data_IF_154788663812
#
_entry.id   IF_154788663812
#
_cell.length_a   1.000
_cell.length_b   1.000
_cell.length_c   1.000
_cell.angle_alpha   90.00
_cell.angle_beta   90.00
_cell.angle_gamma   90.00
#
_symmetry.space_group_name_H-M   'P 1'
#
loop_
_entity.id
_entity.type
_entity.pdbx_description
1 polymer ?
#
# COMPACT_ATOMS: atom_id res chain seq x y z
N UNK A 1 3.23 9.99 29.71
CA UNK A 1 3.31 11.21 28.66
C UNK A 1 5.42 11.00 27.94
N UNK A 2 5.10 11.21 27.22
CA UNK A 2 6.56 10.62 26.27
C UNK A 2 7.39 12.34 26.45
N UNK A 3 8.39 11.76 27.23
CA UNK A 3 9.56 13.26 27.58
C UNK A 3 10.29 13.25 26.39
N UNK A 4 10.81 15.07 27.02
CA UNK A 4 11.17 15.58 25.05
C UNK A 4 12.13 15.15 24.56
N UNK A 5 12.50 13.66 25.23
CA UNK A 5 14.22 13.03 24.42
C UNK A 5 13.42 12.06 23.99
N UNK A 6 12.50 11.56 24.04
CA UNK A 6 12.08 10.07 24.00
C UNK A 6 11.59 10.78 21.96
N UNK A 7 11.06 11.73 22.37
CA UNK A 7 10.70 11.41 20.23
C UNK A 7 12.17 11.62 19.63
N UNK A 8 13.24 11.77 19.74
CA UNK A 8 14.56 12.00 18.95
C UNK A 8 14.84 10.70 18.76
N UNK A 9 14.65 9.85 19.37
CA UNK A 9 14.49 8.41 19.14
C UNK A 9 13.69 7.19 18.71
N UNK A 10 12.48 7.75 19.06
CA UNK A 10 10.98 7.16 18.81
C UNK A 10 10.65 7.31 17.39
N UNK A 11 10.54 8.32 17.13
CA UNK A 11 10.32 9.17 16.54
C UNK A 11 10.43 8.93 14.52
N UNK A 12 11.84 8.48 14.54
CA UNK A 12 12.70 8.06 13.53
C UNK A 12 12.04 6.21 13.18
N UNK A 13 11.83 5.70 13.85
CA UNK A 13 11.51 4.15 14.44
C UNK A 13 9.97 3.67 13.87
N UNK A 14 9.54 5.16 14.22
CA UNK A 14 7.84 5.27 14.47
C UNK A 14 7.50 5.31 12.83
N UNK A 15 8.25 5.99 12.40
CA UNK A 15 8.24 6.67 11.04
C UNK A 15 9.09 5.20 9.89
N UNK A 16 9.72 5.03 10.26
CA UNK A 16 10.13 3.35 9.85
C UNK A 16 9.14 2.90 9.32
N UNK A 17 8.24 2.55 10.71
CA UNK A 17 7.10 1.50 10.82
C UNK A 17 6.02 1.93 10.17
N UNK A 18 5.55 3.13 10.08
CA UNK A 18 4.88 3.30 9.36
C UNK A 18 4.99 3.56 7.78
N UNK A 19 5.90 3.50 7.28
CA UNK A 19 6.58 3.75 6.02
C UNK A 19 6.40 1.90 5.29
N UNK A 20 6.62 1.28 6.30
CA UNK A 20 6.74 -0.73 6.39
C UNK A 20 5.28 -0.90 6.15
N UNK A 21 4.48 -0.36 6.29
CA UNK A 21 2.88 -0.19 6.26
C UNK A 21 1.94 -0.07 7.34
N UNK A 22 2.68 -0.19 8.70
CA UNK A 22 2.03 -0.08 9.69
C UNK A 22 1.08 0.70 10.07
N UNK A 23 -0.19 1.13 10.47
CA UNK A 23 -0.80 1.96 11.11
C UNK A 23 -0.88 2.20 12.29
N UNK A 24 -0.82 3.88 12.61
CA UNK A 24 -0.09 4.58 13.49
C UNK A 24 -1.02 3.50 15.21
N UNK A 25 -1.88 3.04 14.87
CA UNK A 25 -2.31 2.28 15.71
C UNK A 25 -1.71 1.05 16.80
N UNK A 26 -1.15 0.20 15.25
CA UNK A 26 0.31 -1.16 15.48
C UNK A 26 1.37 -0.20 16.15
N UNK A 27 1.91 1.48 15.57
CA UNK A 27 2.81 1.99 15.79
C UNK A 27 2.83 2.17 17.16
N UNK A 28 1.90 2.93 17.47
CA UNK A 28 1.77 3.13 18.78
C UNK A 28 1.54 2.32 20.09
N UNK A 29 1.09 1.28 19.66
CA UNK A 29 1.02 -0.01 20.82
C UNK A 29 2.50 -0.79 20.96
N UNK A 30 3.20 -1.05 19.20
CA UNK A 30 4.28 -2.09 19.61
C UNK A 30 5.66 -0.12 20.57
N UNK A 31 5.21 0.93 20.11
CA UNK A 31 6.33 1.60 20.64
C UNK A 31 5.98 2.68 22.23
N UNK A 32 4.49 2.30 22.78
CA UNK A 32 4.02 2.80 23.55
C UNK A 32 3.69 4.20 23.75
N UNK A 33 3.61 4.46 22.30
CA UNK A 33 3.37 6.09 22.18
C UNK A 33 2.20 6.03 21.75
N UNK A 34 1.55 7.23 22.54
CA UNK A 34 0.26 7.58 21.80
C UNK A 34 -0.18 8.13 20.47
N UNK A 35 -1.32 7.61 19.87
CA UNK A 35 -1.41 7.70 18.47
C UNK A 35 -1.43 9.36 18.54
N UNK A 36 -2.33 9.90 19.57
CA UNK A 36 -2.28 11.42 18.98
C UNK A 36 -0.59 12.07 19.17
N UNK A 37 0.24 11.48 19.99
CA UNK A 37 1.68 12.14 19.90
C UNK A 37 2.26 11.68 18.69
N UNK A 38 1.81 10.34 18.05
CA UNK A 38 2.23 10.02 16.53
C UNK A 38 1.96 11.48 15.53
N UNK A 39 0.38 11.43 15.37
CA UNK A 39 -0.40 11.97 14.60
C UNK A 39 0.12 13.83 14.42
N UNK A 40 0.60 14.22 15.96
CA UNK A 40 1.40 15.44 15.89
C UNK A 40 2.88 15.56 15.21
N UNK A 41 3.49 14.28 15.47
CA UNK A 41 4.65 14.10 14.63
C UNK A 41 5.00 14.01 13.34
N UNK A 42 4.01 13.58 12.87
CA UNK A 42 3.08 13.42 11.65
C UNK A 42 3.32 14.49 10.64
N UNK A 43 2.26 15.50 11.53
CA UNK A 43 1.90 16.65 10.93
C UNK A 43 2.45 17.81 11.26
N UNK A 44 2.94 18.12 12.00
CA UNK A 44 4.16 18.60 12.13
C UNK A 44 5.30 18.76 11.14
N UNK A 45 5.59 17.38 10.20
CA UNK A 45 6.70 17.52 9.27
C UNK A 45 5.48 17.85 7.41
N UNK A 46 4.12 18.54 8.13
CA UNK A 46 3.41 18.64 6.35
C UNK A 46 3.71 20.12 6.47
N UNK A 47 4.04 20.44 5.11
CA UNK A 47 4.03 22.12 4.71
C UNK A 47 2.34 22.55 4.64
N UNK A 48 2.55 23.64 4.95
CA UNK A 48 1.09 24.29 4.81
C UNK A 48 0.59 24.28 3.52
N UNK A 49 1.55 23.94 2.52
CA UNK A 49 0.57 23.94 0.89
C UNK A 49 0.79 22.73 0.33
N UNK A 50 0.82 21.55 1.12
CA UNK A 50 0.94 20.19 0.79
C UNK A 50 -0.36 19.70 1.68
N UNK A 51 -0.81 18.57 0.90
CA UNK A 51 -2.13 17.79 1.81
C UNK A 51 -1.46 16.63 2.03
N UNK A 52 -0.17 16.23 1.53
CA UNK A 52 0.52 15.24 2.33
C UNK A 52 1.80 15.41 3.28
N UNK A 53 1.75 14.86 4.40
CA UNK A 53 2.85 14.93 5.05
C UNK A 53 4.62 13.96 4.49
N UNK A 54 5.38 14.27 5.32
CA UNK A 54 6.70 13.69 4.71
C UNK A 54 6.82 12.36 5.36
N UNK A 55 6.00 11.73 5.90
CA UNK A 55 5.40 10.00 6.32
C UNK A 55 4.30 9.76 5.58
N UNK A 56 3.63 9.76 4.65
CA UNK A 56 2.56 9.61 3.39
C UNK A 56 3.60 9.42 2.20
N UNK A 57 4.63 10.97 2.09
CA UNK A 57 5.41 10.93 0.92
C UNK A 57 6.20 9.45 0.85
N UNK A 58 6.80 9.29 1.87
CA UNK A 58 8.11 8.65 1.87
C UNK A 58 7.27 6.86 1.74
N UNK A 59 6.19 6.88 2.83
CA UNK A 59 5.20 5.50 2.05
C UNK A 59 5.23 5.67 0.49
N UNK A 60 4.42 6.10 0.54
CA UNK A 60 3.98 6.14 -1.68
C UNK A 60 5.13 5.79 -2.19
N UNK A 61 6.38 6.49 -1.93
CA UNK A 61 7.88 6.35 -2.33
C UNK A 61 7.87 5.06 -2.23
N UNK A 62 8.00 4.45 -1.04
CA UNK A 62 8.08 2.90 -0.89
C UNK A 62 7.36 2.34 -1.72
N UNK A 63 6.04 2.78 -2.02
CA UNK A 63 5.23 1.68 -2.78
C UNK A 63 5.32 1.87 -4.44
N UNK A 64 5.49 2.89 -4.88
CA UNK A 64 5.78 2.66 -6.36
C UNK A 64 6.69 2.30 -6.41
N UNK A 65 8.16 2.39 -5.61
CA UNK A 65 9.50 2.21 -6.36
C UNK A 65 9.10 0.08 -6.03
N UNK A 66 8.06 -0.59 -5.28
CA UNK A 66 7.69 -1.59 -5.52
C UNK A 66 7.13 -2.14 -6.56
N UNK A 67 6.05 -1.32 -7.01
CA UNK A 67 5.47 -1.62 -8.54
C UNK A 67 6.57 -1.28 -9.05
N UNK A 68 7.49 -0.92 -9.22
CA UNK A 68 8.28 -0.62 -10.07
C UNK A 68 9.37 -1.81 -9.95
N UNK A 69 9.45 -2.40 -9.11
CA UNK A 69 10.46 -3.37 -9.21
C UNK A 69 9.69 -4.25 -10.10
N UNK A 70 8.47 -5.06 -9.69
CA UNK A 70 7.30 -5.87 -9.94
C UNK A 70 7.21 -5.80 -11.53
N UNK A 71 7.16 -4.57 -11.95
CA UNK A 71 6.69 -4.08 -13.40
C UNK A 71 8.63 -4.64 -14.11
N UNK A 72 9.44 -4.50 -13.32
CA UNK A 72 10.79 -4.65 -14.19
C UNK A 72 11.13 -6.30 -14.27
N UNK A 73 10.50 -6.83 -12.84
CA UNK A 73 10.69 -8.38 -13.25
C UNK A 73 9.54 -8.61 -14.43
N UNK A 74 8.58 -8.20 -14.20
CA UNK A 74 7.56 -9.24 -15.18
C UNK A 74 8.05 -8.89 -16.79
N UNK A 75 8.51 -7.47 -17.14
CA UNK A 75 8.99 -7.58 -18.24
C UNK A 75 10.49 -8.02 -18.93
N UNK A 76 11.19 -8.38 -17.56
CA UNK A 76 12.96 -9.79 -17.84
C UNK A 76 12.18 -10.85 -17.65
N UNK A 77 11.19 -11.47 -17.22
CA UNK A 77 10.39 -12.83 -17.59
C UNK A 77 9.89 -12.89 -19.33
N UNK A 78 9.28 -11.87 -19.25
CA UNK A 78 8.72 -11.95 -20.56
C UNK A 78 9.66 -11.69 -21.94
N UNK A 79 10.83 -11.15 -21.10
CA UNK A 79 12.25 -10.92 -22.71
C UNK A 79 12.72 -11.93 -22.17
N UNK A 80 12.78 -12.84 -20.99
CA UNK A 80 13.00 -14.13 -21.18
C UNK A 80 12.58 -14.99 -21.88
N UNK A 81 11.04 -15.35 -21.84
CA UNK A 81 10.02 -15.87 -22.44
C UNK A 81 10.07 -16.23 -23.94
N UNK A 82 10.19 -14.97 -24.54
CA UNK A 82 9.92 -14.74 -25.78
C UNK A 82 11.17 -15.39 -26.73
N UNK A 83 12.68 -15.81 -26.38
CA UNK A 83 13.36 -16.34 -26.76
C UNK A 83 13.05 -17.81 -26.67
N UNK A 84 14.08 -17.85 -27.86
CA UNK A 84 13.52 -19.42 -28.07
C UNK A 84 15.64 -20.37 -27.09
N UNK A 85 14.85 -21.58 -26.61
CA UNK A 85 16.01 -22.09 -25.73
C UNK A 85 17.35 -22.01 -25.94
N UNK A 86 18.20 -21.26 -25.41
CA UNK A 86 19.57 -21.20 -25.30
C UNK A 86 20.02 -19.45 -25.99
N UNK A 87 18.84 -18.61 -25.91
CA UNK A 87 19.22 -17.11 -26.36
C UNK A 87 19.38 -16.33 -24.67
N UNK A 88 18.88 -16.91 -23.87
CA UNK A 88 19.06 -16.14 -22.47
C UNK A 88 20.57 -16.50 -22.01
N UNK A 89 20.87 -15.54 -21.44
CA UNK A 89 22.72 -15.67 -21.01
C UNK A 89 22.30 -16.20 -19.53
N UNK A 90 23.56 -16.59 -18.80
CA UNK A 90 23.29 -16.88 -17.20
C UNK A 90 23.27 -16.16 -16.24
N UNK A 91 23.10 -14.52 -16.91
CA UNK A 91 23.40 -13.67 -16.35
C UNK A 91 22.03 -12.69 -15.86
N UNK A 92 21.23 -12.97 -17.06
CA UNK A 92 19.73 -12.42 -16.97
C UNK A 92 19.34 -13.53 -16.40
N UNK A 93 19.32 -14.57 -16.23
CA UNK A 93 18.58 -15.61 -15.28
C UNK A 93 18.73 -15.08 -13.41
N UNK A 94 20.11 -14.61 -13.67
CA UNK A 94 20.61 -14.01 -12.11
C UNK A 94 20.35 -12.67 -11.46
N UNK A 95 19.83 -11.70 -12.91
CA UNK A 95 19.57 -10.44 -12.44
C UNK A 95 17.55 -10.99 -12.18
N UNK A 96 16.84 -11.64 -12.96
CA UNK A 96 15.50 -12.24 -12.83
C UNK A 96 15.60 -12.89 -11.34
N UNK A 97 16.32 -13.96 -11.02
CA UNK A 97 16.22 -14.15 -9.78
C UNK A 97 16.68 -13.28 -8.58
N UNK A 98 17.37 -12.10 -8.45
CA UNK A 98 17.55 -11.32 -7.79
C UNK A 98 16.69 -9.89 -7.71
N UNK A 99 15.87 -9.83 -8.79
CA UNK A 99 14.64 -9.22 -8.88
C UNK A 99 13.52 -9.78 -8.31
N UNK A 100 13.29 -11.07 -8.29
CA UNK A 100 12.53 -12.08 -7.73
C UNK A 100 12.75 -11.70 -6.45
N UNK A 101 13.45 -12.38 -5.79
CA UNK A 101 13.71 -11.86 -4.33
C UNK A 101 13.46 -10.88 -3.66
N UNK A 102 13.89 -9.43 -4.24
CA UNK A 102 13.67 -8.59 -3.54
C UNK A 102 11.80 -8.03 -3.83
N UNK A 103 11.66 -8.41 -4.58
CA UNK A 103 10.28 -7.98 -4.92
C UNK A 103 9.28 -9.34 -3.33
N UNK A 104 9.77 -10.42 -3.43
CA UNK A 104 9.46 -11.05 -2.55
C UNK A 104 9.78 -10.52 -0.90
N UNK A 105 10.72 -9.99 -0.80
CA UNK A 105 11.15 -9.35 0.10
C UNK A 105 9.66 -8.39 0.65
N UNK A 106 9.57 -7.35 -0.92
CA UNK A 106 8.95 -6.43 -0.09
C UNK A 106 8.14 -6.64 0.10
N UNK A 107 6.82 -7.92 -0.72
CA UNK A 107 5.42 -8.53 -0.32
C UNK A 107 5.78 -8.75 1.01
N UNK A 108 6.84 -9.72 1.51
CA UNK A 108 6.89 -10.07 2.91
C UNK A 108 6.32 -9.15 4.21
N UNK A 109 7.34 -8.00 3.89
CA UNK A 109 7.29 -6.88 4.52
C UNK A 109 5.76 -6.24 4.65
N UNK A 110 4.94 -6.03 3.27
CA UNK A 110 3.84 -5.58 3.29
C UNK A 110 2.72 -6.48 4.00
N UNK A 111 3.15 -7.89 3.93
CA UNK A 111 2.03 -8.95 4.64
C UNK A 111 2.14 -8.68 5.99
N UNK A 112 3.34 -8.38 6.43
CA UNK A 112 3.83 -8.02 8.14
C UNK A 112 3.34 -7.24 8.81
N UNK A 113 3.40 -5.92 7.72
CA UNK A 113 3.11 -4.29 8.28
C UNK A 113 1.47 -3.96 8.50
N UNK A 114 0.76 -4.95 9.31
CA UNK A 114 -0.96 -4.87 9.18
C UNK A 114 -1.82 -4.16 8.14
N UNK A 115 -2.17 -5.65 7.44
CA UNK A 115 -3.57 -5.49 6.37
C UNK A 115 -3.28 -4.62 5.75
N UNK A 116 -3.38 -5.20 4.08
CA UNK A 116 -3.91 -4.13 2.82
C UNK A 116 -5.77 -4.27 3.39
N UNK A 117 -5.74 -2.88 3.83
CA UNK A 117 -7.03 -2.56 4.50
C UNK A 117 -7.94 -2.62 2.73
N UNK A 118 -8.46 -4.35 2.71
CA UNK A 118 -9.55 -4.11 1.45
C UNK A 118 -10.34 -3.32 1.62
N UNK A 119 -11.30 -3.21 2.51
CA UNK A 119 -12.48 -1.99 2.98
C UNK A 119 -12.34 -0.68 2.67
N UNK A 120 -10.75 -0.21 2.59
CA UNK A 120 -10.38 1.00 2.48
C UNK A 120 -10.19 0.89 0.71
N UNK A 121 -9.31 0.35 0.60
CA UNK A 121 -8.95 0.10 -1.38
C UNK A 121 -10.07 -0.06 -1.95
N UNK A 122 -11.36 -0.75 -1.33
CA UNK A 122 -12.70 -0.73 -1.98
C UNK A 122 -13.16 0.57 -1.78
N UNK A 123 -13.18 0.89 -0.99
CA UNK A 123 -14.14 2.36 -0.61
C UNK A 123 -13.21 3.61 -1.66
N UNK A 124 -12.18 3.67 -2.07
CA UNK A 124 -11.16 4.35 -2.75
C UNK A 124 -11.56 4.33 -4.19
N UNK A 125 -11.67 2.86 -4.41
CA UNK A 125 -12.06 2.75 -5.79
C UNK A 125 -13.69 2.89 -6.21
N UNK A 126 -14.51 2.64 -5.13
CA UNK A 126 -15.73 3.20 -5.58
C UNK A 126 -16.24 4.32 -5.50
N UNK A 127 -14.98 5.14 -4.63
CA UNK A 127 -15.15 7.06 -4.90
C UNK A 127 -14.88 7.54 -6.31
N UNK A 128 -13.77 6.36 -6.96
CA UNK A 128 -13.53 7.02 -8.20
C UNK A 128 -14.19 6.51 -9.32
N UNK A 129 -15.02 5.33 -9.00
CA UNK A 129 -15.80 4.92 -10.52
C UNK A 129 -17.20 5.90 -9.73
N UNK A 130 -17.65 6.37 -9.07
CA UNK A 130 -19.04 7.07 -8.75
C UNK A 130 -18.49 8.71 -9.09
N UNK A 131 -17.26 8.89 -8.97
CA UNK A 131 -16.93 10.48 -9.58
C UNK A 131 -17.32 10.27 -11.03
N UNK A 132 -16.30 8.91 -12.15
CA UNK A 132 -16.39 8.87 -13.27
C UNK A 132 -17.47 8.91 -13.96
N UNK A 133 -18.97 8.08 -13.07
CA UNK A 133 -19.94 8.42 -13.48
C UNK A 133 -20.44 9.12 -13.19
N UNK A 134 -20.70 9.73 -12.79
CA UNK A 134 -21.27 11.07 -12.46
C UNK A 134 -21.29 12.04 -13.52
N UNK A 135 -19.71 12.06 -14.35
CA UNK A 135 -19.71 12.64 -15.09
C UNK A 135 -19.44 12.63 -16.75
N UNK A 136 -19.54 11.15 -16.80
CA UNK A 136 -19.49 10.41 -17.67
C UNK A 136 -20.83 9.34 -18.38
N UNK A 137 -21.32 8.47 -17.35
CA UNK A 137 -22.39 8.16 -17.29
C UNK A 137 -23.31 7.76 -16.29
N UNK A 138 -24.35 8.85 -16.11
CA UNK A 138 -25.34 9.23 -15.29
C UNK A 138 -26.06 8.14 -14.83
N UNK A 139 -26.77 6.95 -15.81
CA UNK A 139 -27.62 6.06 -16.01
C UNK A 139 -26.69 4.93 -15.44
N UNK A 140 -25.39 5.12 -15.57
CA UNK A 140 -24.88 3.91 -15.36
C UNK A 140 -24.15 4.21 -13.45
N UNK A 141 -24.55 5.15 -12.80
CA UNK A 141 -24.38 5.41 -11.69
C UNK A 141 -25.55 5.23 -11.18
N UNK A 142 -26.84 5.48 -11.58
CA UNK A 142 -28.08 5.03 -11.02
C UNK A 142 -28.43 3.50 -11.07
N UNK A 143 -28.00 2.59 -11.82
CA UNK A 143 -27.95 1.13 -11.71
C UNK A 143 -26.86 0.48 -10.60
N UNK A 144 -25.56 1.69 -10.39
CA UNK A 144 -24.92 1.28 -9.38
C UNK A 144 -25.10 1.39 -7.87
N UNK A 145 -25.82 2.98 -7.79
CA UNK A 145 -26.69 3.05 -6.70
C UNK A 145 -27.77 2.05 -6.28
N UNK A 146 -28.48 1.73 -7.23
CA UNK A 146 -29.70 0.46 -7.06
C UNK A 146 -29.31 -0.58 -6.33
N UNK A 147 -28.25 -1.18 -6.59
CA UNK A 147 -27.81 -2.70 -6.56
C UNK A 147 -26.37 -2.15 -5.68
N UNK A 148 -26.35 -1.23 -4.95
CA UNK A 148 -25.01 -1.07 -4.09
C UNK A 148 -24.90 -1.87 -2.77
N UNK A 149 -26.34 -2.02 -2.32
CA UNK A 149 -26.55 -2.61 -1.09
C UNK A 149 -25.92 -4.60 -0.67
N UNK A 150 -26.56 -4.74 -1.85
CA UNK A 150 -26.48 -6.30 -2.29
C UNK A 150 -24.90 -6.51 -2.75
N UNK A 151 -24.54 -5.67 -3.58
CA UNK A 151 -23.17 -5.53 -3.78
C UNK A 151 -21.93 -5.69 -2.70
N UNK A 152 -22.12 -4.64 -1.80
CA UNK A 152 -21.65 -4.67 -0.46
C UNK A 152 -21.92 -5.68 0.65
N UNK A 153 -23.16 -6.51 0.70
CA UNK A 153 -23.34 -7.57 1.10
C UNK A 153 -22.34 -8.74 0.48
N UNK A 154 -22.69 -9.02 -0.89
CA UNK A 154 -21.61 -9.97 -1.60
C UNK A 154 -20.46 -10.07 -1.21
N UNK A 155 -19.96 -8.64 -1.44
CA UNK A 155 -18.35 -8.45 -1.03
C UNK A 155 -18.04 -8.72 0.61
N UNK A 156 -18.25 -8.24 1.42
CA UNK A 156 -19.01 -8.51 2.60
C UNK A 156 -18.75 -10.11 2.99
N UNK A 157 -19.77 -10.80 2.58
CA UNK A 157 -20.11 -12.07 2.45
C UNK A 157 -18.90 -13.29 2.01
N UNK A 158 -18.20 -12.86 0.14
CA UNK A 158 -17.51 -13.48 -0.13
C UNK A 158 -15.65 -13.17 0.31
N UNK A 159 -15.15 -12.05 0.93
CA UNK A 159 -14.53 -11.32 1.48
C UNK A 159 -13.79 -12.09 3.28
N UNK A 160 -14.97 -11.66 3.79
CA UNK A 160 -14.93 -12.16 5.38
C UNK A 160 -15.12 -13.14 5.94
N UNK A 161 -16.03 -13.81 5.00
CA UNK A 161 -16.36 -15.22 5.74
C UNK A 161 -15.06 -16.56 4.81
N UNK A 162 -14.55 -16.22 3.79
CA UNK A 162 -13.73 -17.35 3.27
C UNK A 162 -12.48 -17.49 3.80
N UNK A 163 -12.27 -16.90 4.97
CA UNK A 163 -11.36 -17.56 6.13
C UNK A 163 -11.71 -18.24 7.48
N UNK A 164 -12.10 -19.51 6.61
CA UNK A 164 -12.46 -20.77 7.70
C UNK A 164 -11.68 -21.43 7.00
#
# INVERSE_FOLDING_TARGET
>A
MAVKGDRARLEPVARQMYVDGQSLEAVSVKLGVSRVTLSEWKGRSRKPSEDFDEWDKARERKISFAIRMENLLDREILYAEERQGGGVDSATWDSISKLGALVVKFKAVESQGAGYDKAKVFLENMQWIVSWLRENDPEGLQALAADFDAMAMAFKTEQLNGNA
#
